data_IF_813081232387
#
_entry.id   IF_813081232387
#
_cell.length_a   1.000
_cell.length_b   1.000
_cell.length_c   1.000
_cell.angle_alpha   90.00
_cell.angle_beta   90.00
_cell.angle_gamma   90.00
#
_symmetry.space_group_name_H-M   'P 1'
#
loop_
_entity.id
_entity.type
_entity.pdbx_description
1 polymer ?
#
# COMPACT_ATOMS: atom_id res chain seq x y z
N UNK A 1 13.91 11.18 70.91
CA UNK A 1 13.06 10.42 69.98
C UNK A 1 12.08 11.56 69.54
N UNK A 2 12.50 11.78 67.94
CA UNK A 2 11.70 12.67 67.58
C UNK A 2 11.91 12.07 65.48
N UNK A 3 10.93 12.09 65.00
CA UNK A 3 10.70 12.15 63.52
C UNK A 3 10.70 13.02 62.09
N UNK A 4 11.48 12.62 61.34
CA UNK A 4 11.20 13.12 60.12
C UNK A 4 12.36 12.79 59.03
N UNK A 5 11.76 11.51 58.37
CA UNK A 5 10.83 12.20 57.00
C UNK A 5 11.69 12.37 55.65
N UNK A 6 12.01 11.68 54.91
CA UNK A 6 12.22 12.13 53.71
C UNK A 6 11.74 10.98 52.76
N UNK A 7 10.73 11.72 51.90
CA UNK A 7 9.53 10.67 50.74
C UNK A 7 10.40 9.27 50.34
N UNK A 8 9.70 8.45 50.07
CA UNK A 8 9.95 7.07 49.17
C UNK A 8 8.97 7.92 47.68
N UNK A 9 9.65 7.63 46.77
CA UNK A 9 9.09 7.91 45.60
C UNK A 9 7.79 7.59 45.29
N UNK A 10 6.68 7.78 45.05
CA UNK A 10 5.62 7.01 44.49
C UNK A 10 6.12 6.46 43.04
N UNK A 11 5.41 5.32 43.31
CA UNK A 11 4.41 4.89 41.69
C UNK A 11 5.16 4.67 40.32
N UNK A 12 5.67 3.51 39.59
CA UNK A 12 5.74 3.14 38.35
C UNK A 12 3.78 3.41 38.20
N UNK A 13 3.60 4.15 37.00
CA UNK A 13 2.79 3.66 36.20
C UNK A 13 3.12 3.84 35.02
N UNK A 14 2.32 2.71 33.94
CA UNK A 14 2.16 2.58 32.72
C UNK A 14 3.03 2.78 31.57
N UNK A 15 4.28 1.44 30.80
CA UNK A 15 3.87 1.29 29.79
C UNK A 15 2.84 1.44 28.67
N UNK A 16 2.57 3.06 28.26
CA UNK A 16 1.76 3.18 26.90
C UNK A 16 2.71 2.33 25.93
N UNK A 17 1.34 0.93 25.82
CA UNK A 17 1.46 0.59 24.45
C UNK A 17 1.28 2.19 22.86
N UNK A 18 2.40 2.73 22.73
CA UNK A 18 1.92 3.42 21.37
C UNK A 18 1.65 2.50 20.92
N UNK A 19 -0.14 3.21 20.09
CA UNK A 19 -0.28 2.23 19.29
C UNK A 19 0.32 3.08 17.77
N UNK A 20 0.78 1.33 16.97
CA UNK A 20 1.22 1.58 16.46
C UNK A 20 0.97 2.58 14.90
N UNK A 21 1.53 3.69 14.31
CA UNK A 21 0.93 4.07 13.19
C UNK A 21 1.41 4.23 11.90
N UNK A 22 1.02 3.82 10.96
CA UNK A 22 1.10 3.53 9.34
C UNK A 22 1.20 4.58 8.59
N UNK A 23 2.08 5.13 7.84
CA UNK A 23 1.67 6.13 6.64
C UNK A 23 1.51 5.34 5.75
N UNK A 24 0.54 5.54 4.85
CA UNK A 24 -0.51 4.39 3.95
C UNK A 24 -0.38 5.76 2.57
N UNK A 25 0.12 5.05 1.35
CA UNK A 25 -0.44 5.82 0.31
C UNK A 25 -2.42 5.18 0.12
N UNK A 26 -3.19 5.98 -0.03
CA UNK A 26 -4.23 5.77 -0.88
C UNK A 26 -4.44 5.69 -2.00
N UNK A 27 -5.13 5.05 -2.88
CA UNK A 27 -5.80 5.02 -4.13
C UNK A 27 -7.22 4.23 -4.93
N UNK A 28 -7.58 4.30 -5.78
CA UNK A 28 -8.74 3.83 -6.41
C UNK A 28 -8.18 2.90 -7.58
N UNK A 29 -8.47 1.87 -7.72
CA UNK A 29 -8.82 0.81 -8.36
C UNK A 29 -10.48 0.44 -9.17
N UNK A 30 -10.88 1.13 -10.16
CA UNK A 30 -12.11 1.12 -10.26
C UNK A 30 -13.19 2.33 -8.96
N UNK A 31 -14.36 1.39 -8.81
CA UNK A 31 -14.96 2.38 -7.49
C UNK A 31 -14.40 1.78 -6.10
N UNK A 32 -13.13 0.85 -6.29
CA UNK A 32 -12.64 0.51 -4.76
C UNK A 32 -11.75 1.00 -4.46
N UNK A 33 -11.47 1.63 -2.87
CA UNK A 33 -10.21 2.40 -2.39
C UNK A 33 -9.42 1.36 -1.58
N UNK A 34 -8.14 1.80 -1.96
CA UNK A 34 -6.87 0.69 -1.78
C UNK A 34 -5.46 1.62 -0.95
N UNK A 35 -5.18 0.95 0.27
CA UNK A 35 -4.06 1.81 0.62
C UNK A 35 -2.91 0.73 0.72
N UNK A 36 -1.79 1.11 0.44
CA UNK A 36 -0.60 0.18 0.50
C UNK A 36 0.59 1.36 1.88
N UNK A 37 1.72 0.67 2.28
CA UNK A 37 2.48 1.44 3.49
C UNK A 37 3.31 2.23 2.57
N UNK A 38 3.72 4.06 2.45
CA UNK A 38 4.44 4.31 1.54
C UNK A 38 5.65 3.61 1.79
N UNK A 39 6.43 3.73 2.46
CA UNK A 39 8.15 2.77 2.70
C UNK A 39 8.16 2.05 2.05
N UNK A 40 7.13 1.54 1.21
CA UNK A 40 7.08 0.06 -0.29
C UNK A 40 6.91 1.32 -1.48
N UNK A 41 7.20 2.53 -1.41
CA UNK A 41 6.36 2.94 -2.63
C UNK A 41 7.80 3.41 -3.12
N UNK A 42 7.78 3.98 -4.17
CA UNK A 42 9.54 4.41 -4.50
C UNK A 42 9.10 5.78 -5.34
N UNK A 43 8.01 5.75 -5.81
CA UNK A 43 7.64 7.32 -7.10
C UNK A 43 6.37 7.00 -7.85
N UNK A 44 5.62 8.06 -8.36
CA UNK A 44 4.43 8.00 -8.75
C UNK A 44 4.58 8.35 -9.94
N UNK A 45 4.08 7.94 -10.98
CA UNK A 45 4.13 8.25 -12.43
C UNK A 45 3.03 8.24 -13.18
N UNK A 46 3.26 9.32 -14.36
CA UNK A 46 1.68 8.98 -15.13
C UNK A 46 1.81 8.22 -16.05
N UNK A 47 0.94 7.51 -16.74
CA UNK A 47 0.95 6.24 -17.55
C UNK A 47 1.49 6.46 -19.08
N UNK A 48 1.88 7.53 -19.45
CA UNK A 48 1.99 8.48 -20.69
C UNK A 48 2.80 7.53 -21.82
N UNK A 49 3.65 6.76 -21.15
CA UNK A 49 4.89 5.58 -21.62
C UNK A 49 4.91 4.65 -21.40
N UNK A 50 3.65 3.85 -21.47
CA UNK A 50 3.77 2.47 -21.17
C UNK A 50 3.78 2.03 -22.71
N UNK A 51 4.70 1.11 -22.58
CA UNK A 51 4.99 0.22 -24.19
C UNK A 51 4.54 -1.49 -23.79
N UNK A 52 3.54 -1.70 -24.09
CA UNK A 52 2.62 -2.86 -24.78
C UNK A 52 3.65 -4.16 -24.66
N UNK A 53 3.51 -5.14 -24.20
CA UNK A 53 4.07 -6.50 -24.56
C UNK A 53 3.54 -7.25 -24.76
N UNK A 54 4.23 -8.53 -26.09
CA UNK A 54 3.14 -9.43 -26.91
C UNK A 54 3.39 -10.46 -25.67
N UNK A 55 2.34 -11.50 -25.69
CA UNK A 55 2.55 -12.71 -25.24
C UNK A 55 2.69 -12.41 -23.85
N UNK A 56 2.38 -11.41 -22.48
CA UNK A 56 2.36 -11.58 -21.39
C UNK A 56 0.72 -12.34 -20.32
N UNK A 57 1.26 -12.83 -19.45
CA UNK A 57 0.06 -12.46 -18.70
C UNK A 57 -0.98 -11.67 -18.56
N UNK A 58 -2.11 -11.86 -18.51
CA UNK A 58 -3.30 -10.98 -18.75
C UNK A 58 -2.86 -9.95 -17.43
N UNK A 59 -2.33 -10.12 -16.12
CA UNK A 59 -2.04 -8.88 -15.50
C UNK A 59 -0.93 -7.96 -15.93
N UNK A 60 -0.36 -8.41 -17.08
CA UNK A 60 1.16 -7.57 -17.46
C UNK A 60 0.70 -6.78 -18.47
N UNK A 61 0.14 -5.26 -18.03
CA UNK A 61 -0.08 -4.26 -19.36
C UNK A 61 1.25 -4.06 -20.48
N UNK A 62 2.31 -4.12 -19.56
CA UNK A 62 3.73 -4.13 -20.59
C UNK A 62 4.99 -3.23 -19.76
N UNK A 63 5.77 -2.63 -20.16
CA UNK A 63 6.68 -2.42 -19.48
C UNK A 63 7.26 -0.32 -19.86
N UNK A 64 7.91 -0.07 -18.41
CA UNK A 64 8.13 1.49 -19.06
C UNK A 64 9.69 1.07 -18.28
N UNK A 65 10.71 2.60 -19.08
CA UNK A 65 11.71 2.85 -19.05
C UNK A 65 11.95 3.76 -17.20
N UNK A 66 11.70 3.56 -16.46
CA UNK A 66 12.08 4.84 -15.27
C UNK A 66 13.34 4.85 -15.08
N UNK A 67 13.89 5.93 -15.13
CA UNK A 67 15.43 6.35 -15.33
C UNK A 67 16.00 5.50 -16.02
N UNK A 68 15.99 5.00 -17.02
CA UNK A 68 16.71 4.07 -17.53
C UNK A 68 16.79 2.57 -17.30
N UNK A 69 16.04 2.12 -16.02
CA UNK A 69 15.64 1.00 -15.63
C UNK A 69 14.05 0.69 -16.11
N UNK A 70 14.30 -0.62 -16.76
CA UNK A 70 12.50 -1.37 -17.02
C UNK A 70 12.02 -1.67 -16.17
N UNK A 71 10.31 -1.47 -16.05
CA UNK A 71 10.03 -1.60 -15.11
C UNK A 71 8.58 -2.27 -15.48
N UNK A 72 8.63 -2.79 -15.13
CA UNK A 72 7.30 -4.03 -15.01
C UNK A 72 5.92 -3.40 -14.93
N UNK A 73 4.81 -3.29 -15.72
CA UNK A 73 3.68 -2.50 -15.36
C UNK A 73 2.43 -3.36 -15.35
N UNK A 74 1.63 -3.75 -14.26
CA UNK A 74 0.71 -4.58 -13.53
C UNK A 74 -0.41 -4.06 -13.72
N UNK A 75 -1.82 -4.22 -13.65
CA UNK A 75 -3.08 -4.12 -13.89
C UNK A 75 -3.42 -4.93 -12.49
N UNK A 76 -3.57 -4.22 -11.39
CA UNK A 76 -3.92 -4.70 -10.22
C UNK A 76 -5.73 -5.65 -10.57
N UNK A 77 -6.51 -4.56 -11.12
CA UNK A 77 -7.76 -4.60 -11.30
C UNK A 77 -7.88 -6.58 -12.09
N UNK A 78 -7.09 -6.63 -12.66
CA UNK A 78 -6.75 -8.35 -13.01
C UNK A 78 -6.79 -9.32 -12.60
N UNK A 79 -5.85 -8.77 -11.42
CA UNK A 79 -5.42 -9.95 -10.25
C UNK A 79 -6.35 -10.00 -9.16
N UNK A 80 -6.75 -8.90 -8.51
CA UNK A 80 -8.11 -8.84 -7.31
C UNK A 80 -9.71 -9.24 -8.52
N UNK A 81 -9.67 -9.58 -9.81
CA UNK A 81 -11.01 -10.23 -10.83
C UNK A 81 -12.19 -8.73 -10.64
N UNK A 82 -11.34 -7.02 -10.57
CA UNK A 82 -12.47 -6.50 -11.04
C UNK A 82 -11.91 -5.84 -12.36
N UNK A 83 -11.15 -6.46 -13.31
CA UNK A 83 -11.17 -5.63 -14.45
C UNK A 83 -12.50 -6.02 -15.67
N UNK A 84 -12.59 -4.59 -16.09
CA UNK A 84 -14.07 -3.97 -17.18
C UNK A 84 -13.28 -4.26 -18.23
N UNK A 85 -13.33 -4.87 -19.78
CA UNK A 85 -12.79 -4.92 -20.27
C UNK A 85 -13.17 -3.45 -21.52
N UNK A 86 -14.28 -2.49 -20.78
CA UNK A 86 -14.38 -1.24 -21.42
C UNK A 86 -13.82 -0.64 -20.22
N UNK A 87 -12.59 -0.56 -19.30
CA UNK A 87 -12.49 0.21 -18.88
C UNK A 87 -11.42 0.96 -19.11
N UNK A 88 -11.22 2.00 -18.94
CA UNK A 88 -9.72 2.99 -19.12
C UNK A 88 -8.63 2.55 -18.41
N UNK A 89 -7.52 2.09 -19.04
CA UNK A 89 -6.21 1.84 -17.99
C UNK A 89 -6.21 3.03 -17.04
N UNK A 90 -5.63 2.92 -15.70
CA UNK A 90 -5.35 3.80 -14.82
C UNK A 90 -4.42 4.69 -15.27
N UNK A 91 -4.24 5.70 -14.42
CA UNK A 91 -3.38 6.98 -15.40
C UNK A 91 -2.42 7.50 -14.33
N UNK A 92 -2.01 6.37 -13.19
CA UNK A 92 -1.29 6.72 -12.27
C UNK A 92 -0.42 4.99 -12.61
N UNK A 93 1.04 4.99 -11.73
CA UNK A 93 1.80 4.20 -11.86
C UNK A 93 2.43 4.48 -10.37
N UNK A 94 2.08 3.21 -9.56
CA UNK A 94 2.96 3.46 -8.63
C UNK A 94 3.46 2.21 -8.71
N UNK A 95 5.03 2.72 -8.27
CA UNK A 95 6.32 1.90 -8.47
C UNK A 95 6.67 2.25 -7.34
N UNK A 96 7.00 0.40 -7.06
CA UNK A 96 7.64 -0.56 -5.52
C UNK A 96 9.12 -0.80 -6.27
N UNK A 97 9.48 -1.40 -4.81
CA UNK A 97 10.96 -1.90 -5.47
C UNK A 97 10.45 -3.02 -4.71
N UNK A 98 10.63 -4.54 -5.53
CA UNK A 98 10.61 -5.67 -5.08
C UNK A 98 11.40 -6.32 -3.67
N UNK A 99 12.59 -5.59 -3.41
CA UNK A 99 13.26 -6.50 -2.69
C UNK A 99 14.40 -5.21 -2.01
N UNK A 100 14.44 -4.95 -0.76
CA UNK A 100 15.26 -3.99 0.07
C UNK A 100 16.67 -3.93 -1.03
N UNK A 101 17.40 -3.07 -1.52
CA UNK A 101 18.98 -2.97 -1.88
C UNK A 101 19.16 -3.67 -3.14
N UNK A 102 17.86 -4.01 -4.01
CA UNK A 102 17.66 -4.46 -5.54
C UNK A 102 17.09 -3.20 -5.98
N UNK A 103 17.51 -3.44 -7.81
CA UNK A 103 16.95 -2.23 -8.42
C UNK A 103 15.91 -2.82 -9.55
N UNK A 104 15.35 -3.71 -8.93
CA UNK A 104 14.17 -4.44 -9.66
C UNK A 104 13.11 -3.89 -9.35
N UNK A 105 12.01 -3.30 -9.89
CA UNK A 105 10.84 -2.82 -9.65
C UNK A 105 9.90 -3.17 -10.42
N UNK A 106 8.40 -3.24 -9.88
CA UNK A 106 7.30 -3.44 -10.31
C UNK A 106 6.67 -2.05 -10.39
N UNK A 107 5.87 -1.42 -10.98
CA UNK A 107 4.35 -0.68 -11.44
C UNK A 107 3.56 -1.15 -10.96
N UNK A 108 2.00 -0.92 -10.53
CA UNK A 108 1.00 -0.75 -10.20
C UNK A 108 0.18 -0.01 -10.77
N UNK A 109 -0.42 -0.08 -11.90
CA UNK A 109 -1.99 0.93 -12.38
C UNK A 109 -2.64 1.38 -11.04
N UNK A 110 -2.96 2.54 -10.97
CA UNK A 110 -3.87 3.30 -10.17
C UNK A 110 -4.49 4.37 -10.99
N UNK A 111 -6.05 4.26 -10.62
CA UNK A 111 -6.57 5.19 -11.61
C UNK A 111 -6.43 6.63 -11.04
N UNK A 112 -6.55 6.76 -9.27
CA UNK A 112 -6.48 8.06 -9.32
C UNK A 112 -5.66 7.69 -7.40
N UNK A 113 -4.52 8.83 -7.40
CA UNK A 113 -3.44 8.74 -6.42
C UNK A 113 -4.15 9.58 -5.20
N UNK A 114 -4.30 9.59 -4.07
CA UNK A 114 -4.41 10.59 -2.94
C UNK A 114 -3.78 10.63 -2.01
N UNK A 115 -3.68 11.95 -1.16
CA UNK A 115 -2.90 11.73 -0.03
C UNK A 115 -2.23 10.83 1.17
N UNK A 116 -1.36 10.70 1.49
CA UNK A 116 -0.62 10.00 2.68
C UNK A 116 -1.73 10.11 3.74
N UNK A 117 -2.18 8.72 4.51
CA UNK A 117 -2.83 9.26 5.96
C UNK A 117 -2.09 8.39 6.53
N UNK A 118 -2.25 8.72 7.94
CA UNK A 118 -1.79 8.09 9.16
C UNK A 118 -2.92 7.09 9.58
N UNK A 119 -2.55 5.67 9.98
CA UNK A 119 -3.66 4.75 9.81
C UNK A 119 -2.89 3.75 11.27
N UNK A 120 -3.85 4.16 12.10
CA UNK A 120 -3.57 2.91 13.37
C UNK A 120 -3.73 1.94 13.17
N UNK A 121 -2.24 0.84 13.36
CA UNK A 121 -2.54 -0.58 13.07
C UNK A 121 -3.94 -1.41 13.65
N UNK A 122 -4.16 -1.14 14.92
CA UNK A 122 -5.38 -1.44 15.70
C UNK A 122 -6.50 -1.35 14.83
N UNK A 123 -6.92 -0.30 13.90
CA UNK A 123 -7.74 -0.18 13.06
C UNK A 123 -7.97 -1.04 12.07
N UNK A 124 -7.39 -1.73 12.07
CA UNK A 124 -7.08 -2.76 10.21
C UNK A 124 -7.47 -4.35 10.95
N UNK A 125 -8.33 -4.42 9.96
CA UNK A 125 -8.98 -5.57 10.21
C UNK A 125 -8.30 -7.12 9.64
N UNK A 126 -7.65 -7.75 10.12
CA UNK A 126 -7.06 -9.00 9.88
C UNK A 126 -7.72 -9.91 9.39
N UNK A 127 -8.76 -10.37 10.14
CA UNK A 127 -9.60 -11.58 10.00
C UNK A 127 -9.98 -11.65 8.29
N UNK A 128 -10.06 -10.41 7.71
CA UNK A 128 -10.50 -10.34 5.95
C UNK A 128 -9.02 -11.66 5.69
N UNK A 129 -9.64 -12.64 4.57
CA UNK A 129 -8.46 -13.48 3.80
C UNK A 129 -8.76 -13.13 2.29
N UNK A 130 -7.87 -12.11 1.76
CA UNK A 130 -7.87 -11.93 0.15
C UNK A 130 -6.56 -12.23 -0.07
N UNK A 131 -6.26 -12.77 -1.64
CA UNK A 131 -4.87 -12.75 -2.42
C UNK A 131 -4.16 -11.55 -2.36
N UNK A 132 -3.33 -11.14 -1.60
CA UNK A 132 -2.42 -9.69 -1.22
C UNK A 132 -3.13 -8.75 -0.71
N UNK A 133 -4.19 -8.97 0.21
CA UNK A 133 -4.78 -7.69 0.80
C UNK A 133 -4.69 -8.51 2.75
N UNK A 134 -3.87 -7.79 2.98
CA UNK A 134 -3.28 -7.42 4.36
C UNK A 134 -4.26 -7.17 5.62
N UNK A 135 -5.74 -6.34 5.26
CA UNK A 135 -6.47 -6.79 5.87
C UNK A 135 -7.37 -5.40 5.49
N UNK A 136 -8.44 -4.85 6.15
CA UNK A 136 -9.38 -3.91 5.91
C UNK A 136 -9.39 -2.99 6.72
N UNK A 137 -9.91 -1.46 6.50
CA UNK A 137 -10.05 -0.34 7.42
C UNK A 137 -11.58 0.12 6.82
N UNK A 138 -11.96 -0.06 7.88
CA UNK A 138 -13.30 0.61 7.87
C UNK A 138 -13.84 1.73 8.28
N UNK A 139 -14.15 2.97 7.15
CA UNK A 139 -15.05 4.39 7.62
C UNK A 139 -16.24 4.14 7.71
N UNK A 140 -16.86 5.37 7.76
CA UNK A 140 -18.24 5.72 8.15
C UNK A 140 -18.81 5.13 6.63
N UNK A 141 -17.81 5.57 5.25
CA UNK A 141 -18.76 5.21 4.03
C UNK A 141 -18.29 4.43 3.12
N UNK A 142 -16.90 3.87 3.97
CA UNK A 142 -16.45 3.09 2.30
C UNK A 142 -15.27 2.19 3.16
N UNK A 143 -15.33 1.14 2.46
CA UNK A 143 -13.87 0.36 3.22
C UNK A 143 -12.28 0.76 2.78
N UNK A 144 -11.86 0.78 2.67
CA UNK A 144 -10.26 0.84 2.35
C UNK A 144 -9.66 -0.69 2.65
N UNK A 145 -8.86 -1.32 1.35
CA UNK A 145 -8.29 -2.63 1.19
C UNK A 145 -6.89 -2.21 1.78
N UNK A 146 -6.25 -2.91 2.73
CA UNK A 146 -4.87 -2.60 2.57
C UNK A 146 -4.06 -3.71 1.93
N UNK A 147 -3.25 -3.47 0.98
CA UNK A 147 -2.68 -4.22 0.17
C UNK A 147 -1.02 -4.55 0.67
N UNK A 148 -0.77 -5.45 0.61
CA UNK A 148 0.73 -5.86 1.07
C UNK A 148 1.38 -6.29 -0.28
N UNK A 149 2.42 -5.14 -0.55
CA UNK A 149 3.06 -4.91 -2.15
C UNK A 149 4.08 -6.60 -2.16
N UNK A 150 4.64 -6.98 -1.08
CA UNK A 150 5.18 -8.02 -1.13
C UNK A 150 4.88 -9.60 -1.09
N UNK A 151 2.89 -9.61 -1.16
CA UNK A 151 2.57 -10.66 -0.63
C UNK A 151 1.81 -11.15 -2.40
N UNK A 152 1.28 -9.89 -3.02
CA UNK A 152 0.72 -9.93 -4.50
C UNK A 152 1.99 -10.49 -5.38
N UNK A 153 1.09 -11.50 -6.06
CA UNK A 153 2.25 -12.41 -7.00
C UNK A 153 1.75 -11.69 -8.54
N UNK A 154 2.88 -12.04 -8.81
CA UNK A 154 2.97 -11.43 -10.43
C UNK A 154 3.65 -12.32 -11.36
#
# INVERSE_FOLDING_TARGET
>A
MATSTHASNPEQAEGAEHPQSAHVLEFTLGENRYCVDIGYVAEIVNTDQLTAVPNTADHVEGVMDLRGETTKIVNLRTIFGESDDDAELGSRIIVFKRKRGSNERIGWLADEVYQVQEVRTDAVDTSVDGEGIAGVIRREDEFVFWIDPTSVRV
#
